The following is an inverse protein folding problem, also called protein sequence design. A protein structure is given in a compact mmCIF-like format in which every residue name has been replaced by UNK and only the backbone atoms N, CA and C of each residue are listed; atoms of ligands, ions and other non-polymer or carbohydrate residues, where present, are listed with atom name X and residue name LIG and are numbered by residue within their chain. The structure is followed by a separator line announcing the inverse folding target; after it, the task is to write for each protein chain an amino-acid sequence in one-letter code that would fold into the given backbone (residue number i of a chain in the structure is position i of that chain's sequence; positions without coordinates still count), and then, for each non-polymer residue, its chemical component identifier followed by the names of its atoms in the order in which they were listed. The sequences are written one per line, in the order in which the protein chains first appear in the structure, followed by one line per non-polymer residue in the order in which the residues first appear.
data_IF_890390848846
#
_entry.id   IF_890390848846
#
_cell.length_a   1.000
_cell.length_b   1.000
_cell.length_c   1.000
_cell.angle_alpha   90.00
_cell.angle_beta   90.00
_cell.angle_gamma   90.00
#
_symmetry.space_group_name_H-M   'P 1'
#
loop_
_entity.id
_entity.type
_entity.pdbx_description
1 polymer ?
#
# COMPACT_ATOMS: atom_id res chain seq x y z
N UNK A 1 -8.65 16.22 17.76
CA UNK A 1 -8.24 15.08 17.04
C UNK A 1 -6.96 14.50 17.49
N UNK A 2 -6.12 13.50 17.60
CA UNK A 2 -4.98 12.87 18.08
C UNK A 2 -4.26 12.28 17.25
N UNK A 3 -2.92 12.48 16.95
CA UNK A 3 -2.33 11.89 15.75
C UNK A 3 -1.53 10.72 16.48
N UNK A 4 -0.87 9.63 16.32
CA UNK A 4 0.35 8.80 16.47
C UNK A 4 0.67 8.51 15.41
N UNK A 5 2.00 8.55 15.49
CA UNK A 5 3.35 8.27 14.86
C UNK A 5 3.82 6.36 15.02
N UNK A 6 3.48 5.95 13.92
CA UNK A 6 4.05 4.28 14.12
C UNK A 6 5.77 3.66 13.31
N UNK A 7 6.27 3.71 13.81
CA UNK A 7 8.03 3.17 13.19
C UNK A 7 8.47 1.69 13.41
N UNK A 8 8.79 1.46 12.78
CA UNK A 8 9.47 0.63 12.37
C UNK A 8 11.12 0.13 11.78
N UNK A 9 11.81 -0.43 12.06
CA UNK A 9 13.34 -0.64 11.07
C UNK A 9 13.20 -1.86 10.56
N UNK A 10 13.39 -1.64 9.03
CA UNK A 10 13.39 -2.60 8.26
C UNK A 10 15.28 -2.70 7.72
N UNK A 11 15.59 -4.01 8.21
CA UNK A 11 17.17 -3.74 7.84
C UNK A 11 17.44 -4.49 6.19
N UNK A 12 16.99 -3.18 5.51
CA UNK A 12 16.96 -3.40 4.19
C UNK A 12 17.41 -1.69 3.11
N UNK A 13 17.57 -1.51 2.54
CA UNK A 13 17.67 -0.46 1.38
C UNK A 13 16.55 0.23 1.44
N UNK A 14 16.12 1.46 1.82
CA UNK A 14 14.81 2.44 1.59
C UNK A 14 14.06 1.79 -0.31
N UNK A 15 14.97 1.88 -0.59
CA UNK A 15 14.86 1.45 -2.19
C UNK A 15 14.07 0.38 -2.50
N UNK A 16 14.71 -0.24 -2.01
CA UNK A 16 13.94 -1.87 -1.80
C UNK A 16 12.86 -1.95 -1.33
N UNK A 17 12.40 -1.65 -0.14
CA UNK A 17 11.71 -1.31 0.84
C UNK A 17 10.49 -0.88 -0.01
N UNK A 18 10.32 0.51 -0.78
CA UNK A 18 9.67 1.28 -1.17
C UNK A 18 9.17 0.46 -2.44
N UNK A 19 10.32 0.28 -3.64
CA UNK A 19 9.72 -0.68 -4.39
C UNK A 19 8.41 -2.12 -4.25
N UNK A 20 8.80 -2.97 -3.16
CA UNK A 20 8.18 -3.73 -2.90
C UNK A 20 6.56 -3.04 -1.90
N UNK A 21 6.79 -2.31 -1.42
CA UNK A 21 5.73 -1.72 -1.26
C UNK A 21 4.56 -1.04 -2.01
N UNK A 22 5.19 -0.47 -2.60
CA UNK A 22 4.03 -0.09 -4.23
C UNK A 22 3.98 -0.44 -4.88
N UNK A 23 3.85 -1.86 -4.88
CA UNK A 23 4.17 -2.87 -5.91
C UNK A 23 2.41 -3.57 -5.17
N UNK A 24 1.23 -2.89 -6.35
CA UNK A 24 0.12 -3.63 -6.09
C UNK A 24 0.13 -4.83 -5.67
N UNK A 25 0.58 -5.65 -6.18
CA UNK A 25 0.46 -7.45 -5.71
C UNK A 25 0.99 -7.65 -4.40
N UNK A 26 1.85 -6.96 -4.35
CA UNK A 26 2.63 -7.19 -2.60
C UNK A 26 1.69 -6.26 -1.24
N UNK A 27 0.63 -5.53 -1.93
CA UNK A 27 -0.62 -5.20 -0.77
C UNK A 27 -0.48 -6.63 0.11
N UNK A 28 -1.92 -7.32 -0.32
CA UNK A 28 -2.37 -8.38 0.59
C UNK A 28 -1.44 -9.04 1.58
N UNK A 29 0.00 -9.03 1.02
CA UNK A 29 1.57 -9.32 2.20
C UNK A 29 1.44 -8.52 3.74
N UNK A 30 0.88 -7.15 3.54
CA UNK A 30 1.08 -6.43 4.73
C UNK A 30 0.33 -5.12 4.82
N UNK A 31 -0.78 -4.98 3.98
CA UNK A 31 -2.26 -4.07 4.27
C UNK A 31 -3.12 -5.10 4.74
N UNK A 32 -3.39 -5.75 5.40
CA UNK A 32 -4.06 -7.06 5.61
C UNK A 32 -6.06 -6.30 5.14
N UNK A 33 -5.96 -4.81 6.26
CA UNK A 33 -6.99 -4.17 6.87
C UNK A 33 -7.87 -3.43 4.65
N UNK A 34 -6.49 -3.11 4.36
CA UNK A 34 -6.52 -3.06 2.79
C UNK A 34 -6.85 -3.81 1.85
N UNK A 35 -6.33 -4.76 1.81
CA UNK A 35 -6.41 -6.29 1.20
C UNK A 35 -6.46 -7.34 1.52
N UNK A 36 -7.45 -7.91 1.19
CA UNK A 36 -7.31 -9.48 2.28
C UNK A 36 -7.52 -10.61 1.09
N UNK A 37 -8.08 -9.74 -0.32
CA UNK A 37 -8.31 -10.64 -1.21
C UNK A 37 -7.60 -10.30 -2.65
N UNK A 38 -8.09 -10.47 -3.85
CA UNK A 38 -7.66 -10.21 -5.13
C UNK A 38 -7.58 -8.34 -5.11
N UNK A 39 -6.45 -8.34 -5.54
CA UNK A 39 -5.96 -6.62 -5.87
C UNK A 39 -6.23 -6.33 -7.98
N UNK A 40 -7.37 -5.54 -8.10
CA UNK A 40 -7.99 -5.59 -9.23
C UNK A 40 -7.18 -4.19 -9.79
N UNK A 41 -6.30 -3.92 -10.82
CA UNK A 41 -6.48 -2.86 -11.35
C UNK A 41 -7.46 -2.38 -12.28
N UNK A 42 -7.88 -1.00 -12.13
CA UNK A 42 -8.68 -0.07 -13.00
C UNK A 42 -8.12 0.98 -13.58
N UNK A 43 -7.65 1.09 -14.44
CA UNK A 43 -6.95 2.39 -14.90
C UNK A 43 -6.08 2.82 -13.74
N UNK A 44 -6.35 3.83 -13.22
CA UNK A 44 -4.83 4.52 -11.93
C UNK A 44 -5.68 3.89 -11.09
N UNK A 45 -6.65 3.32 -10.75
CA UNK A 45 -7.17 2.82 -9.17
C UNK A 45 -7.00 1.83 -9.10
N UNK A 46 -6.89 1.38 -7.97
CA UNK A 46 -7.11 -0.57 -7.35
C UNK A 46 -7.83 -0.40 -7.06
N UNK A 47 -9.16 -1.29 -7.42
CA UNK A 47 -10.56 -2.42 -6.61
C UNK A 47 -10.00 -3.18 -5.85
N UNK A 48 -10.12 -3.49 -4.69
CA UNK A 48 -9.50 -4.53 -3.30
C UNK A 48 -10.60 -5.25 -2.65
N UNK A 49 -11.06 -6.09 -2.94
CA UNK A 49 -11.81 -6.78 -1.68
C UNK A 49 -11.08 -6.65 -0.03
N UNK A 50 -11.77 -6.01 0.54
CA UNK A 50 -11.17 -5.78 1.94
C UNK A 50 -12.70 -6.45 2.65
N UNK A 51 -12.23 -6.26 3.93
CA UNK A 51 -13.39 -6.92 5.19
C UNK A 51 -14.63 -6.31 5.51
N UNK A 52 -14.30 -4.85 5.11
CA UNK A 52 -15.52 -3.70 4.57
C UNK A 52 -16.22 -3.94 3.57
N UNK A 53 -15.81 -4.91 2.47
CA UNK A 53 -16.63 -4.44 1.33
C UNK A 53 -15.04 -4.14 0.29
N UNK A 54 -16.22 -4.11 -0.78
CA UNK A 54 -15.02 -3.64 -2.32
C UNK A 54 -14.39 -2.01 -2.11
N UNK A 55 -13.61 -1.69 -1.83
CA UNK A 55 -12.52 -0.63 -1.61
C UNK A 55 -12.30 -0.49 -2.89
N UNK A 56 -12.03 1.13 -3.22
CA UNK A 56 -11.10 1.57 -4.50
C UNK A 56 -10.22 2.47 -3.84
N UNK A 57 -9.03 2.30 -3.74
CA UNK A 57 -7.62 3.21 -3.43
C UNK A 57 -6.68 3.48 -5.19
N UNK A 58 -6.35 4.96 -4.98
CA UNK A 58 -5.29 5.56 -5.64
C UNK A 58 -4.75 6.15 -4.78
N UNK A 59 -2.91 4.79 -5.21
CA UNK A 59 -1.62 5.72 -4.96
C UNK A 59 -1.02 7.49 -5.60
N UNK A 60 -0.39 7.86 -5.25
CA UNK A 60 0.39 8.49 -5.55
C UNK A 60 1.52 8.09 -6.31
N UNK A 61 2.03 8.29 -7.70
CA UNK A 61 2.96 8.10 -8.65
C UNK A 61 4.02 7.95 -7.52
N UNK A 62 4.76 6.80 -8.11
CA UNK A 62 6.04 6.22 -7.84
C UNK A 62 7.29 7.78 -7.65
N UNK A 63 8.05 7.94 -6.86
CA UNK A 63 8.51 9.43 -6.30
C UNK A 63 9.74 9.16 -5.32
N UNK A 64 10.68 9.73 -5.66
CA UNK A 64 12.09 9.90 -5.19
C UNK A 64 12.26 10.41 -3.41
N UNK A 65 10.77 10.56 -2.94
CA UNK A 65 10.70 11.01 -1.23
C UNK A 65 10.78 10.07 -0.36
N UNK A 66 10.45 8.47 -1.01
CA UNK A 66 9.74 7.36 -0.74
C UNK A 66 8.65 7.76 0.18
N UNK A 67 7.54 8.48 0.05
CA UNK A 67 6.20 8.75 0.58
C UNK A 67 5.22 7.28 -0.50
N UNK A 68 5.03 6.65 0.18
CA UNK A 68 3.26 6.08 -0.45
C UNK A 68 1.96 6.63 0.53
N UNK A 69 1.30 7.14 -0.34
CA UNK A 69 -0.05 7.96 -0.28
C UNK A 69 -1.08 7.57 -0.79
#
# INVERSE_FOLDING_TARGET
MRTRHLAVVIRRSPDEVYALAADPAHLPSWAAGLAAGEVRSDGDTLVVDSPMGEVRVRFTPTNSFGVLD
#
